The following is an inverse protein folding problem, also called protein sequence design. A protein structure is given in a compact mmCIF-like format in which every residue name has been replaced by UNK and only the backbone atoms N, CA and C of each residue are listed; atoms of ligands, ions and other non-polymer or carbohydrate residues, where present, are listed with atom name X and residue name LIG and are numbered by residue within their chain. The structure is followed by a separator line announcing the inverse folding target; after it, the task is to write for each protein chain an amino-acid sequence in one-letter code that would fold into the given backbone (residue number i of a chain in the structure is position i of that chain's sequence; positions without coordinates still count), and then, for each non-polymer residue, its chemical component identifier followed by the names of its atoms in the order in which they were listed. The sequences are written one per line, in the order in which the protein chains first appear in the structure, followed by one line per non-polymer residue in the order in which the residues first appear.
data_IF_983964931607
#
_entry.id   IF_983964931607
#
_cell.length_a   1.000
_cell.length_b   1.000
_cell.length_c   1.000
_cell.angle_alpha   90.00
_cell.angle_beta   90.00
_cell.angle_gamma   90.00
#
_symmetry.space_group_name_H-M   'P 1'
#
loop_
_entity.id
_entity.type
_entity.pdbx_description
1 polymer ?
#
# COMPACT_ATOMS: atom_id res chain seq x y z
N UNK A 1 21.27 -18.12 3.89
CA UNK A 1 20.09 -17.96 2.79
C UNK A 1 18.89 -17.62 2.63
N UNK A 2 18.54 -16.54 2.11
CA UNK A 2 17.44 -15.44 2.38
C UNK A 2 16.49 -15.78 1.46
N UNK A 3 15.38 -16.79 2.37
CA UNK A 3 14.40 -17.14 1.58
C UNK A 3 13.30 -15.91 0.49
N UNK A 4 13.31 -16.26 -0.06
CA UNK A 4 12.47 -15.22 -0.79
C UNK A 4 11.05 -15.91 -1.31
N UNK A 5 9.86 -14.98 0.02
CA UNK A 5 8.63 -15.66 -0.11
C UNK A 5 7.85 -14.67 -1.42
N UNK A 6 7.24 -15.42 -2.52
CA UNK A 6 6.26 -14.62 -3.52
C UNK A 6 4.97 -14.57 -2.32
N UNK A 7 4.44 -13.33 -2.65
CA UNK A 7 2.98 -13.01 -2.45
C UNK A 7 2.08 -12.37 -3.68
N UNK A 8 0.58 -12.83 -3.53
CA UNK A 8 0.11 -12.44 -4.62
C UNK A 8 -1.10 -11.87 -4.24
N UNK A 9 -1.40 -10.61 -4.43
CA UNK A 9 -2.14 -9.98 -4.58
C UNK A 9 -3.18 -10.20 -5.65
N UNK A 10 -4.47 -9.49 -5.01
CA UNK A 10 -5.78 -9.75 -5.70
C UNK A 10 -6.55 -8.38 -5.65
N UNK A 11 -6.36 -7.39 -7.23
CA UNK A 11 -6.97 -6.11 -6.38
C UNK A 11 -7.73 -5.93 -8.51
N UNK A 12 -8.48 -4.51 -8.17
CA UNK A 12 -9.39 -4.14 -9.23
C UNK A 12 -8.73 -3.65 -10.73
N UNK A 13 -9.10 -4.01 -11.67
CA UNK A 13 -8.19 -3.13 -12.60
C UNK A 13 -7.83 -2.24 -12.60
N UNK A 14 -8.81 -1.00 -12.54
CA UNK A 14 -8.76 0.13 -12.27
C UNK A 14 -7.55 0.70 -11.46
N UNK A 15 -7.72 0.62 -10.42
CA UNK A 15 -6.85 0.21 -8.87
C UNK A 15 -5.54 -0.14 -9.78
N UNK A 16 -5.30 -1.17 -10.05
CA UNK A 16 -4.08 -1.36 -10.81
C UNK A 16 -3.46 -0.68 -11.60
N UNK A 17 -4.20 0.09 -12.71
CA UNK A 17 -3.66 1.07 -13.66
C UNK A 17 -3.28 2.27 -12.96
N UNK A 18 -4.62 2.64 -11.95
CA UNK A 18 -4.01 4.23 -11.38
C UNK A 18 -2.33 4.23 -10.15
N UNK A 19 -2.49 3.28 -9.84
CA UNK A 19 -0.55 2.42 -8.77
C UNK A 19 0.13 2.31 -9.67
N UNK A 20 -0.04 2.14 -11.13
CA UNK A 20 1.29 1.51 -11.93
C UNK A 20 1.08 2.73 -12.72
N UNK A 21 0.65 3.92 -13.21
CA UNK A 21 0.82 5.54 -13.18
C UNK A 21 1.45 6.43 -12.14
N UNK A 22 0.92 6.34 -10.86
CA UNK A 22 1.94 6.64 -10.01
C UNK A 22 3.52 5.90 -9.60
N UNK A 23 3.31 4.79 -9.69
CA UNK A 23 4.74 4.29 -9.64
C UNK A 23 5.79 4.48 -10.52
N UNK A 24 5.24 4.84 -12.14
CA UNK A 24 6.12 5.26 -12.98
C UNK A 24 6.45 6.91 -13.19
N UNK A 25 5.21 7.93 -12.24
CA UNK A 25 5.84 8.93 -12.02
C UNK A 25 6.68 9.30 -11.24
N UNK A 26 7.14 8.31 -10.00
CA UNK A 26 7.78 8.69 -9.02
C UNK A 26 9.15 7.57 -9.19
N UNK A 27 9.18 6.89 -10.79
CA UNK A 27 10.54 6.19 -10.79
C UNK A 27 10.27 4.95 -9.85
N UNK A 28 9.40 4.27 -9.52
CA UNK A 28 9.67 2.88 -8.77
C UNK A 28 8.67 2.01 -9.52
N UNK A 29 9.11 0.60 -9.07
CA UNK A 29 8.11 -0.53 -9.94
C UNK A 29 6.78 -0.50 -8.70
N UNK A 30 5.75 -1.58 -8.94
CA UNK A 30 4.93 -1.62 -8.00
C UNK A 30 5.55 -2.63 -6.95
N UNK A 31 6.30 -3.32 -7.27
CA UNK A 31 6.61 -4.49 -6.62
C UNK A 31 7.87 -3.29 -5.39
N UNK A 32 8.72 -2.90 -5.82
CA UNK A 32 9.41 -2.05 -5.09
C UNK A 32 8.37 -0.93 -4.10
N UNK A 33 7.12 -0.30 -4.87
CA UNK A 33 5.99 0.64 -3.73
C UNK A 33 5.81 -0.30 -2.69
N UNK A 34 5.23 -1.52 -3.18
CA UNK A 34 4.51 -2.24 -1.63
C UNK A 34 5.47 -3.23 -1.30
N UNK A 35 6.90 -3.30 -1.15
CA UNK A 35 8.10 -3.85 -0.22
C UNK A 35 8.41 -2.28 0.32
N UNK A 36 8.13 -1.09 -0.01
CA UNK A 36 8.22 -0.13 1.05
C UNK A 36 7.28 0.09 1.98
N UNK A 37 5.62 0.01 1.11
CA UNK A 37 5.06 0.14 2.20
C UNK A 37 5.25 -0.82 3.58
N UNK A 38 5.22 -2.15 3.36
CA UNK A 38 5.55 -3.60 4.33
C UNK A 38 6.86 -3.00 5.04
N UNK A 39 8.17 -2.53 4.39
CA UNK A 39 9.36 -2.35 5.26
C UNK A 39 8.90 -1.16 6.45
N UNK A 40 8.20 0.11 5.91
CA UNK A 40 7.44 1.00 6.57
C UNK A 40 6.50 0.87 7.77
N UNK A 41 6.13 -0.07 7.55
CA UNK A 41 4.94 -0.72 8.11
C UNK A 41 5.45 -1.44 9.54
N UNK A 42 6.51 -2.33 8.63
CA UNK A 42 6.98 -2.82 10.27
C UNK A 42 8.01 -2.51 10.55
N UNK A 43 8.84 -1.27 10.19
CA UNK A 43 9.60 -0.20 11.03
C UNK A 43 9.13 0.13 11.98
N UNK A 44 7.92 0.67 11.95
CA UNK A 44 7.49 2.01 12.36
C UNK A 44 5.93 1.01 13.43
N UNK A 45 5.82 -0.07 13.47
CA UNK A 45 5.17 -0.88 14.13
C UNK A 45 3.48 -0.15 13.95
N UNK A 46 3.38 0.51 12.63
CA UNK A 46 2.05 0.99 12.20
C UNK A 46 1.88 0.94 11.06
N UNK A 47 0.33 1.17 10.40
CA UNK A 47 0.25 1.85 8.88
C UNK A 47 0.93 3.26 8.66
N UNK A 48 1.44 3.14 7.52
CA UNK A 48 2.21 4.07 6.90
C UNK A 48 1.55 5.14 6.54
N UNK A 49 0.24 5.26 6.57
CA UNK A 49 -1.26 5.85 6.65
C UNK A 49 -1.94 5.63 7.73
N UNK A 50 -3.12 6.96 7.65
CA UNK A 50 -4.24 6.98 8.72
C UNK A 50 -4.69 6.51 7.92
N UNK A 51 -5.51 5.37 8.91
CA UNK A 51 -7.06 4.60 8.61
C UNK A 51 -8.14 5.22 9.22
N UNK A 52 -8.73 5.49 8.08
CA UNK A 52 -10.13 6.09 8.55
C UNK A 52 -11.24 4.54 8.08
N UNK A 53 -12.12 4.56 8.83
CA UNK A 53 -13.32 4.04 8.75
C UNK A 53 -14.19 4.86 7.56
N UNK A 54 -14.33 3.85 6.76
CA UNK A 54 -15.37 4.99 5.43
C UNK A 54 -17.52 4.85 6.25
N UNK A 55 -17.13 5.67 6.94
CA UNK A 55 -18.74 6.32 7.22
C UNK A 55 -19.11 6.81 8.61
N UNK A 56 -17.70 7.04 9.40
CA UNK A 56 -17.65 7.56 10.62
C UNK A 56 -17.93 8.90 10.40
N UNK A 57 -19.59 9.29 10.16
CA UNK A 57 -19.88 10.87 10.21
C UNK A 57 -19.44 11.35 11.53
N UNK A 58 -18.59 12.49 11.95
CA UNK A 58 -18.37 13.26 12.83
C UNK A 58 -19.58 13.98 13.57
N UNK A 59 -20.71 13.14 14.04
CA UNK A 59 -22.08 13.95 14.58
C UNK A 59 -21.92 12.79 15.92
N UNK A 60 -21.30 13.50 16.86
CA UNK A 60 -21.24 13.46 18.29
C UNK A 60 -21.65 14.76 18.72
N UNK A 61 -22.74 14.84 18.89
CA UNK A 61 -23.16 16.08 20.12
C UNK A 61 -23.71 15.30 21.20
#
# INVERSE_FOLDING_TARGET
MASQIGVSFRINKELKEDFEAFCDSVGLSMSTAIILFIKTAVREQRIPFEVKAPGQNDMRH
#
